data_IF_306501649095
#
_entry.id   IF_306501649095
#
_cell.length_a   1.000
_cell.length_b   1.000
_cell.length_c   1.000
_cell.angle_alpha   90.00
_cell.angle_beta   90.00
_cell.angle_gamma   90.00
#
_symmetry.space_group_name_H-M   'P 1'
#
loop_
_entity.id
_entity.type
_entity.pdbx_description
1 polymer ?
#
# COMPACT_ATOMS: atom_id res chain seq x y z
N UNK A 1 7.51 -35.16 -1.22
CA UNK A 1 6.42 -34.30 -0.92
C UNK A 1 6.02 -33.62 -2.25
N UNK A 2 4.28 -33.55 -2.56
CA UNK A 2 4.27 -32.69 -3.90
C UNK A 2 4.68 -31.24 -4.08
N UNK A 3 5.38 -30.52 -4.30
CA UNK A 3 5.38 -29.26 -4.23
C UNK A 3 4.56 -28.60 -5.55
N UNK A 4 3.68 -27.57 -5.14
CA UNK A 4 3.16 -26.58 -5.92
C UNK A 4 3.71 -25.34 -6.03
N UNK A 5 4.16 -25.16 -7.11
CA UNK A 5 4.97 -23.93 -7.56
C UNK A 5 3.81 -22.43 -7.01
N UNK A 6 3.73 -21.95 -5.80
CA UNK A 6 2.74 -20.64 -6.02
C UNK A 6 3.21 -19.52 -6.40
N UNK A 7 2.84 -18.81 -7.32
CA UNK A 7 3.66 -17.40 -7.37
C UNK A 7 2.71 -16.07 -6.89
N UNK A 8 2.87 -15.97 -6.08
CA UNK A 8 2.09 -15.14 -5.09
C UNK A 8 2.08 -13.58 -5.81
N UNK A 9 1.30 -12.62 -5.49
CA UNK A 9 1.70 -11.18 -6.23
C UNK A 9 2.24 -10.77 -5.37
N UNK A 10 3.54 -9.49 -5.48
CA UNK A 10 4.10 -8.92 -4.69
C UNK A 10 3.04 -7.97 -3.85
N UNK A 11 1.85 -7.99 -4.56
CA UNK A 11 1.30 -6.59 -3.91
C UNK A 11 0.39 -6.83 -2.81
N UNK A 12 0.13 -8.82 -2.77
CA UNK A 12 -0.91 -9.09 -1.87
C UNK A 12 0.02 -10.30 -0.91
N UNK A 13 1.23 -10.26 -1.30
CA UNK A 13 1.73 -10.69 -0.12
C UNK A 13 2.37 -10.15 1.17
N UNK A 14 2.57 -11.16 1.92
CA UNK A 14 2.22 -10.59 3.78
C UNK A 14 3.71 -9.76 3.68
N UNK A 15 4.84 -9.94 2.58
CA UNK A 15 6.24 -9.07 2.40
C UNK A 15 5.88 -8.02 2.51
N UNK A 16 4.51 -7.50 2.40
CA UNK A 16 4.52 -5.52 2.37
C UNK A 16 4.63 -4.85 3.49
N UNK A 17 3.90 -5.56 4.82
CA UNK A 17 3.92 -5.19 6.23
C UNK A 17 4.78 -4.76 6.82
N UNK A 18 6.34 -5.43 6.26
CA UNK A 18 7.14 -4.72 7.31
C UNK A 18 7.38 -5.54 8.54
N UNK A 19 8.64 -5.67 9.04
CA UNK A 19 8.75 -5.82 10.81
C UNK A 19 8.12 -5.39 11.55
N UNK A 20 7.60 -5.27 12.97
CA UNK A 20 7.39 -4.20 14.27
C UNK A 20 7.82 -4.53 15.15
N UNK A 21 8.23 -4.35 16.16
CA UNK A 21 8.24 -4.65 17.50
C UNK A 21 7.33 -3.59 18.69
N UNK A 22 7.01 -4.34 19.27
CA UNK A 22 6.64 -3.52 20.73
C UNK A 22 6.29 -3.84 21.61
N UNK A 23 6.38 -2.86 23.04
CA UNK A 23 6.84 -2.99 24.52
C UNK A 23 5.08 -2.93 24.79
N UNK A 24 4.80 -4.75 25.11
CA UNK A 24 3.50 -4.93 25.71
C UNK A 24 2.80 -4.03 26.80
N UNK A 25 4.17 -3.88 27.55
CA UNK A 25 3.49 -3.17 28.80
C UNK A 25 3.27 -1.57 28.96
N UNK A 26 3.92 -1.52 28.18
CA UNK A 26 4.01 0.14 28.00
C UNK A 26 2.88 0.72 26.59
N UNK A 27 2.58 0.03 26.07
CA UNK A 27 1.68 0.18 24.39
C UNK A 27 1.01 -1.60 24.89
N UNK A 28 0.03 -1.46 25.41
CA UNK A 28 -0.70 -2.92 25.42
C UNK A 28 -2.04 -2.73 24.23
N UNK A 29 -2.30 -2.24 23.29
CA UNK A 29 -2.42 -2.06 22.44
C UNK A 29 -1.82 -1.55 20.82
N UNK A 30 -0.58 -1.98 20.98
CA UNK A 30 0.45 -2.01 19.76
C UNK A 30 0.34 -1.09 18.64
N UNK A 31 -0.48 0.46 19.34
CA UNK A 31 -0.06 1.80 18.59
C UNK A 31 1.50 2.46 18.32
N UNK A 32 2.15 2.01 19.09
CA UNK A 32 3.55 2.69 18.68
C UNK A 32 4.46 1.70 19.11
N UNK A 33 4.95 1.12 17.67
CA UNK A 33 5.81 0.42 17.99
C UNK A 33 7.16 1.17 18.36
N UNK A 34 8.06 0.22 18.43
CA UNK A 34 9.28 0.79 19.26
C UNK A 34 10.17 0.49 18.00
N UNK A 35 11.86 0.88 18.22
CA UNK A 35 13.08 0.50 17.70
C UNK A 35 13.97 0.45 18.78
N UNK A 36 14.60 -0.68 18.76
CA UNK A 36 15.44 -1.04 19.99
C UNK A 36 16.21 -2.36 19.14
N UNK A 37 17.34 -2.26 19.03
CA UNK A 37 18.49 -3.28 18.32
C UNK A 37 18.52 -4.45 18.82
N UNK A 38 18.71 -4.03 20.39
CA UNK A 38 18.99 -4.48 20.95
C UNK A 38 18.27 -5.88 21.63
N UNK A 39 16.83 -5.41 21.97
CA UNK A 39 15.92 -5.66 22.13
C UNK A 39 15.10 -6.72 20.57
N UNK A 40 15.47 -5.87 19.73
CA UNK A 40 15.35 -7.10 18.24
C UNK A 40 16.11 -8.31 18.18
N UNK A 41 17.19 -7.77 18.52
CA UNK A 41 18.58 -8.92 18.60
C UNK A 41 18.17 -9.94 19.26
N UNK A 42 17.65 -9.87 20.73
CA UNK A 42 17.17 -10.56 21.93
C UNK A 42 15.96 -11.44 21.34
N UNK A 43 14.84 -10.62 21.12
CA UNK A 43 14.00 -11.37 20.27
C UNK A 43 13.70 -12.34 19.35
N UNK A 44 14.53 -11.84 18.44
CA UNK A 44 15.29 -12.75 17.08
C UNK A 44 16.04 -14.12 17.47
N UNK A 45 16.60 -14.12 18.56
CA UNK A 45 17.43 -15.68 19.22
C UNK A 45 15.90 -16.53 19.84
N UNK A 46 15.57 -15.52 20.81
CA UNK A 46 14.12 -16.52 21.31
C UNK A 46 13.44 -16.82 20.40
N UNK A 47 13.21 -16.14 19.00
CA UNK A 47 12.56 -17.02 18.16
C UNK A 47 12.85 -17.96 17.59
N UNK A 48 14.14 -18.04 16.83
CA UNK A 48 14.84 -18.91 16.28
C UNK A 48 15.51 -20.39 17.10
N UNK A 49 15.66 -20.22 18.49
CA UNK A 49 14.87 -20.81 19.94
C UNK A 49 14.00 -22.06 19.82
N UNK A 50 12.99 -21.45 19.85
CA UNK A 50 11.41 -21.76 19.63
C UNK A 50 11.10 -22.40 18.48
N UNK A 51 11.61 -22.03 17.09
CA UNK A 51 11.83 -22.49 16.10
C UNK A 51 12.46 -24.23 16.16
N UNK A 52 13.60 -24.29 16.57
CA UNK A 52 14.79 -25.52 16.73
C UNK A 52 13.75 -26.26 17.83
N UNK A 53 13.34 -25.78 18.86
CA UNK A 53 12.70 -26.59 20.15
C UNK A 53 11.54 -27.09 19.15
N UNK A 54 10.47 -26.69 18.15
CA UNK A 54 9.56 -27.48 17.59
C UNK A 54 10.14 -28.36 16.50
N UNK A 55 11.24 -28.22 16.21
CA UNK A 55 11.77 -28.64 14.58
C UNK A 55 11.54 -28.26 13.36
N UNK A 56 11.26 -27.28 13.35
CA UNK A 56 10.49 -26.07 12.17
C UNK A 56 11.75 -26.40 10.95
N UNK A 57 10.74 -26.90 10.18
CA UNK A 57 11.30 -27.10 8.86
C UNK A 57 12.40 -25.66 7.92
N UNK A 58 13.51 -26.20 7.67
CA UNK A 58 14.34 -25.40 6.90
C UNK A 58 13.74 -24.04 6.17
N UNK A 59 13.07 -24.45 5.65
CA UNK A 59 12.37 -22.80 4.54
C UNK A 59 11.82 -22.13 5.64
N UNK A 60 11.05 -22.27 6.97
CA UNK A 60 10.87 -21.38 7.96
C UNK A 60 12.12 -20.07 8.53
N UNK A 61 13.38 -20.70 8.25
CA UNK A 61 14.29 -19.75 8.86
C UNK A 61 14.98 -19.35 7.38
N UNK A 62 14.83 -19.92 6.27
CA UNK A 62 15.04 -18.88 4.82
C UNK A 62 13.94 -17.82 4.50
N UNK A 63 12.29 -18.05 4.92
CA UNK A 63 11.68 -17.18 4.99
C UNK A 63 12.43 -15.99 5.90
N UNK A 64 12.48 -16.51 6.83
CA UNK A 64 12.51 -15.47 8.02
C UNK A 64 14.17 -14.83 7.76
N UNK A 65 14.80 -15.10 6.98
CA UNK A 65 16.19 -14.66 6.72
C UNK A 65 17.19 -14.92 7.87
N UNK A 66 17.02 -15.75 8.78
CA UNK A 66 17.72 -15.81 10.01
C UNK A 66 18.56 -17.20 9.82
N UNK A 67 19.27 -17.25 10.52
CA UNK A 67 20.18 -18.20 11.11
C UNK A 67 18.92 -19.82 11.69
N UNK A 68 19.83 -21.06 11.74
CA UNK A 68 19.08 -21.99 12.33
C UNK A 68 19.77 -22.32 13.92
N UNK A 69 20.99 -21.36 13.99
CA UNK A 69 21.27 -21.46 15.46
C UNK A 69 21.21 -19.67 15.97
N UNK A 70 20.51 -19.89 17.13
CA UNK A 70 20.27 -18.37 17.83
C UNK A 70 21.76 -17.76 18.16
N UNK A 71 22.90 -18.47 18.38
CA UNK A 71 24.22 -18.14 18.53
C UNK A 71 24.51 -17.82 16.91
N UNK A 72 24.48 -17.69 15.92
CA UNK A 72 24.52 -17.26 14.64
C UNK A 72 23.85 -16.00 14.32
N UNK A 73 22.94 -15.61 15.29
CA UNK A 73 21.98 -14.22 14.88
C UNK A 73 22.97 -13.31 15.47
N UNK A 74 23.15 -12.40 14.36
CA UNK A 74 23.70 -10.51 14.61
C UNK A 74 22.79 -9.71 14.00
N UNK A 75 23.42 -8.45 13.92
CA UNK A 75 23.15 -7.04 13.77
C UNK A 75 22.29 -7.44 12.41
N UNK A 76 23.52 -7.89 11.18
CA UNK A 76 22.71 -8.17 10.10
C UNK A 76 21.45 -9.00 9.57
N UNK A 77 21.10 -9.62 10.92
CA UNK A 77 19.49 -9.83 10.80
C UNK A 77 18.40 -9.04 11.11
N UNK A 78 18.55 -8.11 11.77
CA UNK A 78 17.50 -6.32 12.38
C UNK A 78 16.92 -6.20 11.10
N UNK A 79 15.72 -5.95 11.16
CA UNK A 79 14.63 -5.81 10.09
C UNK A 79 13.92 -4.40 10.12
N UNK A 80 13.72 -4.26 11.90
CA UNK A 80 12.72 -3.39 12.09
C UNK A 80 13.25 -1.52 11.62
N UNK A 81 14.69 -1.60 11.94
CA UNK A 81 15.19 -0.39 11.10
C UNK A 81 14.80 -0.46 9.73
N UNK A 82 15.33 -1.68 9.36
CA UNK A 82 15.93 -1.34 7.98
C UNK A 82 14.12 -1.11 7.40
N UNK A 83 13.33 -2.04 7.59
CA UNK A 83 11.55 -2.05 6.94
C UNK A 83 10.69 -0.93 7.87
N UNK A 84 11.69 0.13 8.62
CA UNK A 84 10.92 1.32 8.91
C UNK A 84 9.29 1.59 7.99
N UNK A 85 10.63 2.23 7.48
CA UNK A 85 9.63 3.00 6.19
C UNK A 85 8.73 1.84 5.27
N UNK A 86 8.27 0.91 5.35
CA UNK A 86 7.36 -0.13 4.61
C UNK A 86 6.49 -0.38 5.74
N UNK A 87 6.82 -0.50 6.88
CA UNK A 87 5.86 -0.80 7.98
C UNK A 87 5.25 0.11 8.40
N UNK A 88 5.51 1.46 7.90
CA UNK A 88 4.91 2.55 8.31
C UNK A 88 3.93 3.13 7.49
N UNK A 89 4.24 2.67 5.93
CA UNK A 89 3.05 2.77 4.82
C UNK A 89 2.24 2.13 5.28
N UNK A 90 2.48 0.72 5.45
CA UNK A 90 1.37 -0.29 5.93
C UNK A 90 0.49 -0.05 6.94
N UNK A 91 0.93 0.72 7.87
CA UNK A 91 -0.14 1.15 8.85
C UNK A 91 -1.00 2.56 8.51
N UNK A 92 -0.37 2.76 7.68
CA UNK A 92 -1.17 4.01 7.28
C UNK A 92 -2.72 3.89 6.55
N UNK A 93 -3.75 4.48 7.48
CA UNK A 93 -5.00 4.43 6.76
C UNK A 93 -5.59 4.41 5.78
N UNK A 94 -6.13 3.53 4.69
CA UNK A 94 -6.39 3.51 3.44
C UNK A 94 -7.08 4.94 3.48
N UNK A 95 -6.51 5.57 2.17
CA UNK A 95 -6.59 6.87 1.27
C UNK A 95 -8.15 7.16 1.39
N UNK A 96 -8.80 8.04 2.01
CA UNK A 96 -10.36 8.46 2.25
C UNK A 96 -10.40 9.55 0.70
N UNK A 97 -11.24 9.16 0.24
CA UNK A 97 -11.85 9.72 -1.45
C UNK A 97 -11.77 11.69 -1.23
N UNK A 98 -12.44 11.96 0.32
CA UNK A 98 -12.30 13.38 0.34
C UNK A 98 -10.83 14.11 0.74
N UNK A 99 -9.84 13.74 0.43
CA UNK A 99 -8.73 13.75 0.47
C UNK A 99 -8.04 14.44 -0.93
N UNK A 100 -8.81 13.95 -1.91
CA UNK A 100 -8.07 14.37 -3.21
C UNK A 100 -8.63 15.48 -3.85
N UNK A 101 -8.32 16.01 -4.68
CA UNK A 101 -8.93 17.32 -6.09
C UNK A 101 -10.03 16.49 -6.58
N UNK A 102 -11.17 17.45 -7.07
CA UNK A 102 -12.15 16.72 -7.82
C UNK A 102 -12.33 17.06 -8.95
N UNK A 103 -12.82 16.20 -10.31
CA UNK A 103 -13.02 16.64 -11.17
C UNK A 103 -14.15 15.53 -12.07
N UNK A 104 -14.16 16.01 -13.10
CA UNK A 104 -15.37 15.23 -13.70
C UNK A 104 -15.10 13.93 -13.72
N UNK A 105 -13.66 13.42 -14.26
CA UNK A 105 -13.08 12.37 -13.95
C UNK A 105 -12.38 12.27 -13.06
N UNK A 106 -12.18 11.60 -11.75
CA UNK A 106 -12.00 11.53 -10.64
C UNK A 106 -11.34 9.87 -10.16
N UNK A 107 -10.71 9.60 -8.84
CA UNK A 107 -10.25 8.39 -8.58
C UNK A 107 -11.02 7.71 -8.12
N UNK A 108 -12.71 8.08 -7.67
CA UNK A 108 -13.86 7.20 -7.69
C UNK A 108 -14.49 6.92 -9.02
N UNK A 109 -13.96 7.47 -10.04
CA UNK A 109 -14.24 6.97 -11.30
C UNK A 109 -13.86 5.15 -11.86
N UNK A 110 -14.60 4.22 -12.00
CA UNK A 110 -14.34 2.97 -12.72
C UNK A 110 -13.20 2.96 -13.36
N UNK A 111 -12.05 2.16 -13.24
CA UNK A 111 -10.72 2.20 -14.10
C UNK A 111 -11.12 2.10 -15.34
N UNK A 112 -11.96 1.36 -15.20
CA UNK A 112 -12.88 0.52 -17.10
C UNK A 112 -12.85 2.45 -17.83
N UNK A 113 -13.58 2.88 -17.39
CA UNK A 113 -13.92 4.05 -17.73
C UNK A 113 -13.13 5.42 -17.81
N UNK A 114 -12.24 5.50 -17.05
CA UNK A 114 -10.85 6.37 -16.74
C UNK A 114 -9.98 5.75 -17.69
N UNK A 115 -9.57 4.65 -18.08
CA UNK A 115 -8.73 4.04 -19.43
C UNK A 115 -9.68 4.05 -21.20
N UNK A 116 -10.74 4.10 -21.14
CA UNK A 116 -11.53 4.51 -22.11
C UNK A 116 -11.32 5.85 -22.72
N UNK A 117 -11.10 6.80 -21.88
CA UNK A 117 -10.93 8.42 -22.29
C UNK A 117 -8.91 8.46 -22.33
N UNK A 118 -8.65 8.57 -23.51
CA UNK A 118 -7.44 8.49 -24.08
C UNK A 118 -6.55 9.17 -23.41
N UNK A 119 -6.59 10.80 -22.69
CA UNK A 119 -6.07 11.47 -21.86
C UNK A 119 -5.89 11.36 -20.58
N UNK A 120 -7.13 10.59 -19.93
CA UNK A 120 -6.74 10.42 -18.52
C UNK A 120 -5.87 8.71 -18.80
N UNK A 121 -6.25 7.63 -19.86
CA UNK A 121 -5.57 6.85 -19.96
C UNK A 121 -3.70 6.80 -19.73
N UNK A 122 -3.66 8.16 -20.22
CA UNK A 122 -2.13 8.44 -20.81
C UNK A 122 -1.40 8.96 -19.38
N UNK A 123 -2.58 9.72 -18.66
CA UNK A 123 -1.77 10.31 -17.51
C UNK A 123 -1.81 9.22 -16.29
N UNK A 124 -2.67 7.97 -15.95
CA UNK A 124 -2.54 7.01 -14.94
C UNK A 124 -0.86 6.08 -15.85
N UNK A 125 -1.16 5.76 -17.13
CA UNK A 125 0.44 5.37 -17.37
C UNK A 125 1.43 5.87 -16.71
N UNK A 126 1.42 7.06 -17.43
CA UNK A 126 2.49 7.93 -16.99
C UNK A 126 2.70 8.11 -15.23
N UNK A 127 1.48 8.35 -14.40
CA UNK A 127 2.02 8.82 -13.02
C UNK A 127 1.59 7.49 -11.95
N UNK A 128 1.05 6.05 -12.32
CA UNK A 128 1.12 4.96 -11.73
C UNK A 128 1.82 4.22 -12.42
N UNK A 129 3.15 3.78 -13.18
CA UNK A 129 3.60 3.17 -14.01
C UNK A 129 3.15 1.68 -13.62
N UNK A 130 3.39 0.47 -13.92
CA UNK A 130 3.12 -0.89 -13.86
C UNK A 130 1.21 -1.16 -13.43
N UNK A 131 0.48 -0.04 -13.17
CA UNK A 131 -0.65 -0.50 -12.73
C UNK A 131 -1.61 -1.03 -13.75
N UNK A 132 -1.23 -0.87 -14.99
CA UNK A 132 -1.71 -1.88 -16.28
C UNK A 132 -1.19 -3.09 -16.28
N UNK A 133 -0.32 -3.29 -15.83
CA UNK A 133 0.56 -4.50 -15.99
C UNK A 133 0.15 -5.66 -15.11
N UNK A 134 -0.66 -5.17 -14.02
CA UNK A 134 -1.18 -5.86 -13.22
C UNK A 134 -2.09 -6.96 -13.24
N UNK A 135 -2.19 -8.54 -13.38
CA UNK A 135 -3.29 -9.02 -13.33
C UNK A 135 -4.50 -9.23 -12.50
N UNK A 136 -4.52 -8.11 -11.52
CA UNK A 136 -5.71 -7.81 -10.55
C UNK A 136 -6.50 -6.79 -11.81
N UNK A 137 -6.14 -5.96 -12.73
CA UNK A 137 -7.57 -5.92 -14.03
C UNK A 137 -8.10 -6.71 -14.62
N UNK A 138 -7.35 -7.66 -14.65
CA UNK A 138 -8.58 -8.74 -15.53
C UNK A 138 -9.67 -9.37 -14.73
N UNK A 139 -9.29 -9.17 -13.41
CA UNK A 139 -10.33 -9.91 -12.57
C UNK A 139 -11.28 -9.29 -11.55
N UNK A 140 -11.40 -7.59 -12.14
CA UNK A 140 -12.34 -6.76 -11.38
C UNK A 140 -12.22 -5.61 -12.29
N UNK A 141 -13.42 -5.82 -13.45
CA UNK A 141 -13.16 -4.25 -14.64
C UNK A 141 -14.07 -3.55 -14.30
N UNK A 142 -14.61 -3.63 -12.68
CA UNK A 142 -15.78 -2.25 -11.96
C UNK A 142 -14.93 -1.37 -11.43
N UNK A 143 -13.73 -1.85 -10.74
CA UNK A 143 -13.12 -1.13 -9.44
C UNK A 143 -12.34 -0.36 -9.77
N UNK A 144 -12.30 1.19 -8.89
CA UNK A 144 -11.79 2.34 -8.92
C UNK A 144 -10.40 2.26 -8.48
N UNK A 145 -9.81 2.98 -9.04
CA UNK A 145 -8.02 3.76 -8.48
C UNK A 145 -8.02 3.52 -6.73
N UNK A 146 -8.94 4.06 -6.53
CA UNK A 146 -9.21 4.08 -4.31
C UNK A 146 -9.28 3.02 -3.99
N UNK A 147 -10.24 2.24 -4.82
CA UNK A 147 -11.07 0.98 -4.61
C UNK A 147 -9.48 -0.09 -4.35
N UNK A 148 -9.00 -0.45 -5.45
CA UNK A 148 -7.43 -0.84 -5.64
C UNK A 148 -6.57 -0.74 -4.76
N UNK A 149 -5.80 0.87 -4.78
CA UNK A 149 -5.06 1.11 -3.52
C UNK A 149 -5.17 0.82 -2.18
N UNK A 150 -6.81 0.78 -1.62
CA UNK A 150 -7.01 1.01 -0.71
C UNK A 150 -7.05 -1.03 -0.10
N UNK A 151 -7.25 -1.82 -1.25
CA UNK A 151 -6.62 -3.32 -0.95
C UNK A 151 -5.18 -3.51 -1.21
N UNK A 152 -4.56 -3.48 -2.03
CA UNK A 152 -3.59 -3.44 -2.52
C UNK A 152 -1.94 -2.91 -1.88
N UNK A 153 -2.88 -1.86 -1.40
CA UNK A 153 -1.07 -0.67 -0.79
C UNK A 153 -1.11 0.09 -1.81
N UNK A 154 -1.51 -0.02 -3.48
CA UNK A 154 -0.52 0.61 -4.58
C UNK A 154 -1.51 1.34 -5.53
N UNK A 155 -1.49 2.34 -5.79
CA UNK A 155 -0.43 3.13 -5.79
C UNK A 155 -0.60 4.15 -4.29
N UNK A 156 0.30 4.42 -3.78
CA UNK A 156 0.25 5.04 -2.51
C UNK A 156 0.05 6.62 -2.60
N UNK A 157 -0.37 7.18 -1.35
CA UNK A 157 -1.29 8.56 -1.50
C UNK A 157 -0.37 9.58 -2.62
N UNK A 158 0.70 9.92 -2.42
CA UNK A 158 1.30 10.81 -3.42
C UNK A 158 1.33 10.65 -4.81
N UNK A 159 0.76 9.12 -5.80
CA UNK A 159 0.96 9.42 -6.50
C UNK A 159 -0.78 8.90 -7.11
N UNK A 160 -1.72 9.28 -5.91
CA UNK A 160 -3.11 9.45 -6.26
C UNK A 160 -3.26 10.83 -6.07
N UNK A 161 -2.48 11.45 -5.25
CA UNK A 161 -2.70 13.08 -5.17
C UNK A 161 -2.38 13.64 -6.22
N UNK A 162 -1.46 12.89 -7.12
CA UNK A 162 -0.63 13.79 -8.19
C UNK A 162 -1.90 13.35 -9.33
N UNK A 163 -2.05 11.86 -9.78
CA UNK A 163 -3.34 11.81 -10.85
C UNK A 163 -4.25 11.83 -10.47
N UNK A 164 -5.11 12.75 -9.32
CA UNK A 164 -6.07 13.39 -8.97
C UNK A 164 -6.22 14.97 -9.32
N UNK A 165 -4.81 15.68 -9.02
CA UNK A 165 -4.60 16.74 -9.83
C UNK A 165 -4.60 16.61 -11.39
N UNK A 166 -4.05 15.69 -11.26
CA UNK A 166 -4.06 16.01 -13.28
C UNK A 166 -5.27 15.06 -14.00
N UNK A 167 -6.36 14.81 -13.52
CA UNK A 167 -7.45 14.36 -13.42
C UNK A 167 -8.47 15.55 -13.36
N UNK A 168 -8.35 16.61 -12.47
CA UNK A 168 -9.24 17.66 -12.33
C UNK A 168 -8.70 18.88 -13.55
N UNK A 169 -7.37 18.71 -13.84
CA UNK A 169 -7.12 19.93 -14.52
C UNK A 169 -7.18 19.07 -16.24
N UNK A 170 -7.58 18.20 -16.44
CA UNK A 170 -8.20 17.92 -17.87
C UNK A 170 -9.16 17.69 -17.53
N UNK A 171 -10.07 17.06 -16.74
CA UNK A 171 -11.56 17.33 -16.85
C UNK A 171 -12.04 17.79 -15.56
N UNK A 172 -11.94 19.70 -15.95
CA UNK A 172 -12.39 20.03 -14.48
C UNK A 172 -13.94 20.12 -13.97
N UNK A 173 -14.37 20.08 -13.18
CA UNK A 173 -15.76 20.25 -12.74
C UNK A 173 -16.09 21.67 -14.03
N UNK A 174 -17.78 21.12 -13.97
CA UNK A 174 -18.50 22.08 -14.71
C UNK A 174 -18.53 23.31 -13.88
N UNK A 175 -18.16 24.54 -14.39
CA UNK A 175 -18.50 25.98 -13.61
C UNK A 175 -20.36 25.91 -13.05
N UNK A 176 -20.49 25.93 -12.08
CA UNK A 176 -21.54 25.97 -11.53
C UNK A 176 -22.33 27.34 -12.40
N UNK A 177 -23.05 27.39 -13.27
CA UNK A 177 -23.87 28.20 -13.94
C UNK A 177 -24.47 29.34 -12.72
N UNK A 178 -24.01 30.31 -12.52
CA UNK A 178 -24.53 31.08 -11.30
C UNK A 178 -25.36 31.71 -12.71
N UNK A 179 -26.99 31.55 -13.01
CA UNK A 179 -27.67 32.02 -13.80
C UNK A 179 -27.55 33.75 -13.58
N UNK A 180 -27.26 34.68 -14.71
CA UNK A 180 -26.69 36.21 -14.78
C UNK A 180 -28.16 36.60 -14.55
N UNK A 181 -28.06 37.32 -13.49
CA UNK A 181 -29.09 38.67 -13.39
C UNK A 181 -29.57 39.43 -14.49
N UNK A 182 -29.56 38.78 -15.88
CA UNK A 182 -29.35 40.01 -16.16
C UNK A 182 -31.24 40.02 -16.67
N UNK A 183 -32.05 41.51 -16.47
CA UNK A 183 -33.29 41.08 -16.60
C UNK A 183 -33.91 42.33 -15.75
N UNK A 184 -33.54 42.99 -15.35
CA UNK A 184 -34.32 44.17 -15.00
C UNK A 184 -35.24 45.17 -15.76
N UNK A 185 -36.44 45.01 -15.84
CA UNK A 185 -36.77 45.92 -17.28
C UNK A 185 -36.38 47.08 -16.92
N UNK A 186 -36.13 48.16 -17.44
CA UNK A 186 -36.37 50.16 -17.79
C UNK A 186 -37.99 50.03 -17.17
N UNK A 187 -38.37 50.87 -16.40
CA UNK A 187 -39.68 51.60 -16.18
C UNK A 187 -38.61 53.23 -15.84
#
# INVERSE_FOLDING_TARGET
TLRIPAHPSPLLGPQRFGTLLFDLTADPHQEKPITDDAVELRMLRLLVEGLRATDAPADQYARLGVPDDPDRVTEAHLLVTAQRERAEAAREPAARSDEFTEGTLNLRTPLADLLAEPAAADAVRRIVPGLLDTELLTVRGGSTLLQIAAFTGHPGRDRLTALADELARLFPLPEAHHPSRDGEPRR
#
